data_IF_089402537141
#
_entry.id   IF_089402537141
#
_cell.length_a   1.000
_cell.length_b   1.000
_cell.length_c   1.000
_cell.angle_alpha   90.00
_cell.angle_beta   90.00
_cell.angle_gamma   90.00
#
_symmetry.space_group_name_H-M   'P 1'
#
loop_
_entity.id
_entity.type
_entity.pdbx_description
1 polymer ?
#
# COMPACT_ATOMS: atom_id res chain seq x y z
N UNK A 1 -18.75 -26.26 10.60
CA UNK A 1 -18.03 -25.25 9.94
C UNK A 1 -16.31 -26.05 10.08
N UNK A 2 -16.20 -26.08 9.28
CA UNK A 2 -14.53 -26.18 9.20
C UNK A 2 -13.50 -24.79 9.26
N UNK A 3 -13.27 -24.86 10.28
CA UNK A 3 -12.03 -23.55 10.12
C UNK A 3 -11.48 -23.52 8.79
N UNK A 4 -11.17 -22.39 8.53
CA UNK A 4 -10.58 -21.98 7.35
C UNK A 4 -9.07 -22.09 7.88
N UNK A 5 -7.98 -22.56 7.01
CA UNK A 5 -6.42 -22.72 7.27
C UNK A 5 -6.11 -21.72 7.22
N UNK A 6 -5.56 -20.52 7.64
CA UNK A 6 -4.88 -19.50 7.40
C UNK A 6 -3.72 -19.97 6.82
N UNK A 7 -2.85 -20.99 6.90
CA UNK A 7 -1.35 -21.48 6.83
C UNK A 7 -1.92 -21.56 5.44
N UNK A 8 -3.27 -22.37 5.13
CA UNK A 8 -3.13 -22.45 3.50
C UNK A 8 -3.64 -21.32 2.33
N UNK A 9 -4.38 -20.53 3.06
CA UNK A 9 -4.69 -19.04 2.57
C UNK A 9 -3.22 -18.68 2.11
N UNK A 10 -2.44 -18.37 2.78
CA UNK A 10 -0.69 -18.02 2.92
C UNK A 10 -0.04 -18.18 1.42
N UNK A 11 -0.09 -19.89 1.66
CA UNK A 11 0.18 -21.03 0.71
C UNK A 11 -0.05 -20.81 -0.67
N UNK A 12 -1.60 -20.73 -1.21
CA UNK A 12 -2.42 -20.21 -2.61
C UNK A 12 -2.10 -18.83 -2.76
N UNK A 13 -1.51 -17.39 -1.90
CA UNK A 13 -1.25 -16.12 -1.97
C UNK A 13 0.43 -16.39 -2.57
N UNK A 14 1.42 -16.97 -2.21
CA UNK A 14 2.45 -17.74 -2.55
C UNK A 14 2.62 -18.23 -3.93
N UNK A 15 1.82 -19.09 -4.38
CA UNK A 15 1.71 -19.67 -5.47
C UNK A 15 1.13 -18.86 -6.48
N UNK A 16 0.17 -17.40 -6.01
CA UNK A 16 -0.35 -16.90 -7.06
C UNK A 16 0.98 -15.75 -7.32
N UNK A 17 1.76 -15.36 -6.27
CA UNK A 17 3.04 -14.41 -6.81
C UNK A 17 3.51 -15.34 -7.15
N UNK A 18 3.84 -16.36 -6.81
CA UNK A 18 4.60 -17.75 -8.13
C UNK A 18 4.48 -17.20 -9.42
N UNK A 19 3.11 -17.46 -10.02
CA UNK A 19 2.30 -17.44 -10.96
C UNK A 19 2.64 -16.06 -11.76
N UNK A 20 2.43 -15.05 -10.63
CA UNK A 20 2.29 -13.90 -11.45
C UNK A 20 3.71 -13.37 -11.86
N UNK A 21 4.81 -14.06 -11.40
CA UNK A 21 6.05 -13.42 -11.27
C UNK A 21 6.34 -14.37 -12.66
N UNK A 22 6.29 -15.56 -12.52
CA UNK A 22 6.89 -16.57 -14.00
C UNK A 22 6.17 -16.05 -15.44
N UNK A 23 4.65 -16.11 -14.95
CA UNK A 23 3.92 -16.09 -16.33
C UNK A 23 2.97 -14.62 -16.43
N UNK A 24 3.13 -13.82 -15.79
CA UNK A 24 2.30 -12.87 -15.40
C UNK A 24 0.70 -12.59 -15.02
N UNK A 25 0.27 -11.19 -14.81
CA UNK A 25 -0.63 -10.90 -13.86
C UNK A 25 -1.82 -11.76 -14.48
N UNK A 26 -1.90 -11.72 -15.72
CA UNK A 26 -3.05 -12.26 -16.35
C UNK A 26 -3.30 -14.09 -16.38
N UNK A 27 -1.88 -13.96 -16.22
CA UNK A 27 -1.91 -16.02 -16.10
C UNK A 27 -2.73 -16.28 -14.09
N UNK A 28 -2.97 -15.27 -13.44
CA UNK A 28 -3.46 -15.75 -12.53
C UNK A 28 -4.54 -15.83 -12.19
N UNK A 29 -5.36 -16.95 -12.03
CA UNK A 29 -7.08 -17.39 -11.82
C UNK A 29 -6.48 -18.46 -10.91
N UNK A 30 -8.17 -19.25 -10.51
CA UNK A 30 -8.22 -20.39 -9.41
C UNK A 30 -6.94 -21.52 -10.25
N UNK A 31 -7.70 -21.78 -11.15
CA UNK A 31 -6.75 -23.09 -12.01
C UNK A 31 -5.57 -23.16 -11.82
N UNK A 32 -4.55 -22.22 -12.23
CA UNK A 32 -3.25 -21.29 -12.62
C UNK A 32 -2.72 -21.95 -11.06
N UNK A 33 -3.46 -21.07 -9.85
CA UNK A 33 -3.31 -21.08 -8.60
C UNK A 33 -3.08 -22.80 -7.83
N UNK A 34 -4.42 -23.56 -8.25
CA UNK A 34 -4.50 -25.10 -7.62
C UNK A 34 -3.81 -26.10 -8.64
N UNK A 35 -3.05 -25.71 -9.95
CA UNK A 35 -2.02 -26.54 -10.25
C UNK A 35 -0.64 -26.49 -9.74
N UNK A 36 -0.24 -24.91 -9.27
CA UNK A 36 0.74 -24.53 -8.74
C UNK A 36 0.91 -25.51 -7.49
N UNK A 37 -0.48 -25.51 -6.70
CA UNK A 37 -0.54 -25.77 -5.09
C UNK A 37 -0.65 -26.94 -5.09
N UNK A 38 -0.91 -27.96 -6.09
CA UNK A 38 -0.87 -29.18 -6.19
C UNK A 38 -2.23 -29.69 -5.46
N UNK A 39 -3.58 -29.21 -5.77
CA UNK A 39 -4.37 -29.30 -4.88
C UNK A 39 -5.68 -28.87 -6.31
N UNK A 40 -6.90 -29.94 -5.55
CA UNK A 40 -8.45 -29.19 -6.83
C UNK A 40 -9.00 -27.95 -6.30
N UNK A 41 -9.12 -27.25 -7.60
CA UNK A 41 -9.64 -25.97 -7.88
C UNK A 41 -10.95 -25.78 -6.53
N UNK A 42 -11.78 -26.63 -6.28
CA UNK A 42 -12.77 -26.81 -5.34
C UNK A 42 -12.37 -26.18 -4.05
N UNK A 43 -10.92 -26.75 -3.34
CA UNK A 43 -10.65 -26.52 -2.77
C UNK A 43 -9.47 -24.66 -2.53
N UNK A 44 -9.41 -24.19 -3.77
CA UNK A 44 -9.17 -22.35 -3.90
C UNK A 44 -10.24 -21.71 -3.79
N UNK A 45 -11.18 -22.22 -4.05
CA UNK A 45 -12.68 -22.09 -4.23
C UNK A 45 -13.47 -21.15 -2.78
N UNK A 46 -12.58 -22.19 -1.61
CA UNK A 46 -13.11 -22.02 -0.62
C UNK A 46 -12.57 -20.48 -0.22
N UNK A 47 -11.47 -20.09 -0.37
CA UNK A 47 -10.21 -18.89 -0.24
C UNK A 47 -10.70 -18.13 -0.92
N UNK A 48 -11.13 -18.14 -2.74
CA UNK A 48 -11.00 -16.70 -3.39
C UNK A 48 -12.13 -17.46 -4.13
N UNK A 49 -13.11 -16.12 -4.05
CA UNK A 49 -14.27 -16.79 -5.21
C UNK A 49 -13.78 -16.51 -6.46
N UNK A 50 -13.14 -15.44 -6.60
CA UNK A 50 -12.71 -15.75 -8.13
C UNK A 50 -11.09 -14.62 -8.16
N UNK A 51 -10.93 -14.58 -9.55
CA UNK A 51 -9.67 -13.77 -9.54
C UNK A 51 -9.34 -12.34 -8.96
N UNK A 52 -10.40 -11.67 -9.09
CA UNK A 52 -10.50 -10.68 -7.94
C UNK A 52 -9.78 -10.30 -7.35
N UNK A 53 -10.75 -11.77 -6.08
CA UNK A 53 -10.61 -11.56 -4.41
C UNK A 53 -8.82 -12.16 -4.84
N UNK A 54 -8.33 -12.50 -5.60
CA UNK A 54 -6.82 -13.41 -5.72
C UNK A 54 -5.95 -11.91 -5.76
N UNK A 55 -6.11 -11.25 -6.67
CA UNK A 55 -5.34 -9.84 -6.70
C UNK A 55 -5.83 -8.85 -6.08
N UNK A 56 -6.54 -9.03 -5.04
CA UNK A 56 -6.72 -7.43 -4.20
C UNK A 56 -6.15 -8.68 -3.09
N UNK A 57 -5.58 -9.46 -2.88
CA UNK A 57 -5.34 -10.61 -1.46
C UNK A 57 -3.98 -10.26 -1.80
N UNK A 58 -3.36 -10.76 -2.83
CA UNK A 58 -1.80 -9.99 -3.91
C UNK A 58 -1.72 -8.79 -3.49
N UNK A 59 -2.48 -7.94 -3.51
CA UNK A 59 -2.14 -6.42 -3.45
C UNK A 59 -2.12 -6.38 -2.04
N UNK A 60 -2.87 -6.62 -1.25
CA UNK A 60 -2.62 -6.43 0.60
C UNK A 60 -1.95 -6.91 0.60
N UNK A 61 -1.26 -8.23 0.34
CA UNK A 61 0.11 -8.77 1.11
C UNK A 61 0.95 -8.13 0.67
N UNK A 62 1.33 -7.68 -0.31
CA UNK A 62 2.52 -6.93 -1.10
C UNK A 62 2.78 -5.24 -0.35
N UNK A 63 1.60 -4.62 -0.07
CA UNK A 63 1.51 -3.27 0.38
C UNK A 63 1.70 -3.55 1.98
N UNK A 64 1.26 -4.46 2.70
CA UNK A 64 1.75 -4.69 4.14
C UNK A 64 2.81 -5.42 4.26
N UNK A 65 3.71 -6.14 3.36
CA UNK A 65 5.15 -5.99 3.57
C UNK A 65 5.74 -5.31 2.93
N UNK A 66 5.41 -4.50 2.17
CA UNK A 66 6.29 -2.65 2.17
C UNK A 66 6.03 -2.28 2.72
N UNK A 67 4.65 -1.87 3.99
CA UNK A 67 5.00 -1.19 5.10
C UNK A 67 5.34 -1.33 6.31
N UNK A 68 5.72 -2.95 6.41
CA UNK A 68 6.69 -2.99 6.88
C UNK A 68 8.26 -2.79 6.76
N UNK A 69 8.76 -2.74 6.02
CA UNK A 69 9.83 -2.56 5.31
C UNK A 69 10.35 -1.00 5.54
N UNK A 70 9.24 -0.25 5.04
CA UNK A 70 9.01 1.06 5.53
C UNK A 70 9.87 1.70 6.54
N UNK A 71 9.29 1.14 7.19
CA UNK A 71 9.76 1.84 8.89
C UNK A 71 11.42 1.76 9.06
N UNK A 72 11.77 0.51 8.31
CA UNK A 72 13.30 0.06 8.57
C UNK A 72 14.30 1.90 7.38
N UNK A 73 13.33 1.67 6.33
CA UNK A 73 14.07 2.73 5.39
C UNK A 73 14.11 4.46 5.90
N UNK A 74 13.22 4.75 6.84
CA UNK A 74 13.09 5.59 7.37
C UNK A 74 14.12 6.47 8.50
N UNK A 75 15.02 7.20 8.00
CA UNK A 75 16.59 7.05 8.21
C UNK A 75 16.44 9.02 9.06
N UNK A 76 15.26 9.85 8.54
CA UNK A 76 15.64 11.03 8.41
C UNK A 76 15.01 11.59 9.92
N UNK A 77 15.57 12.59 10.47
CA UNK A 77 15.01 12.78 12.07
C UNK A 77 14.33 14.05 11.84
N UNK A 78 13.83 14.82 10.73
CA UNK A 78 12.91 15.78 10.28
C UNK A 78 11.97 15.16 9.34
N UNK A 79 10.79 15.79 9.86
CA UNK A 79 8.97 15.33 8.84
C UNK A 79 9.31 15.69 7.63
N UNK A 80 9.49 16.33 7.34
CA UNK A 80 10.25 16.70 5.59
C UNK A 80 11.01 15.94 5.20
N UNK A 81 11.96 15.13 5.57
CA UNK A 81 13.06 14.26 4.97
C UNK A 81 12.38 12.92 4.78
N UNK A 82 11.36 12.56 6.36
CA UNK A 82 10.56 11.16 6.46
C UNK A 82 9.89 10.97 4.87
N UNK A 83 9.12 12.16 4.46
CA UNK A 83 8.21 12.20 3.96
C UNK A 83 8.61 12.33 2.36
N UNK A 84 10.16 12.80 2.12
CA UNK A 84 11.09 12.36 0.46
C UNK A 84 11.32 11.26 0.70
N UNK A 85 12.05 10.54 1.98
CA UNK A 85 12.61 8.88 1.60
C UNK A 85 10.91 7.64 1.65
N UNK A 86 9.80 7.98 2.22
CA UNK A 86 8.26 7.66 2.24
C UNK A 86 7.84 7.63 0.72
N UNK A 87 8.24 8.68 -0.12
CA UNK A 87 7.63 9.20 -1.51
C UNK A 87 8.91 8.01 -2.12
N UNK A 88 10.32 8.28 -1.99
CA UNK A 88 11.01 7.70 -2.85
C UNK A 88 10.86 5.98 -2.91
N UNK A 89 10.86 5.94 -1.73
CA UNK A 89 10.37 4.31 -1.48
C UNK A 89 9.39 3.77 -2.03
N UNK A 90 8.09 4.48 -1.94
CA UNK A 90 6.87 4.31 -2.74
C UNK A 90 7.04 3.74 -3.90
N UNK A 91 7.71 5.37 -4.93
CA UNK A 91 7.87 5.28 -6.12
C UNK A 91 8.96 3.93 -6.68
N UNK A 92 10.11 3.94 -6.07
CA UNK A 92 10.94 2.60 -6.36
C UNK A 92 10.03 1.19 -6.10
N UNK A 93 8.95 0.96 -5.29
CA UNK A 93 8.33 -0.18 -4.96
C UNK A 93 7.48 -0.07 -5.80
N UNK A 94 6.53 1.38 -6.59
CA UNK A 94 5.95 1.37 -7.80
C UNK A 94 6.13 0.62 -9.36
N UNK A 95 7.47 1.24 -9.43
CA UNK A 95 8.18 0.75 -10.40
C UNK A 95 8.88 -1.10 -10.79
N UNK A 96 9.04 -1.04 -9.82
CA UNK A 96 9.77 -2.47 -9.47
C UNK A 96 8.38 -3.40 -9.83
N UNK A 97 7.83 -3.72 -9.19
CA UNK A 97 6.69 -4.49 -9.13
C UNK A 97 5.02 -3.79 -9.61
N UNK A 98 4.67 -2.97 -8.95
CA UNK A 98 3.11 -2.73 -8.97
C UNK A 98 2.54 -2.51 -10.46
N UNK A 99 3.39 -2.04 -11.10
CA UNK A 99 3.08 -1.19 -12.46
C UNK A 99 2.36 -2.12 -13.31
N UNK A 100 2.62 -3.70 -12.97
CA UNK A 100 1.82 -4.57 -13.29
C UNK A 100 0.78 -5.29 -12.74
N UNK A 101 0.31 -5.56 -10.95
CA UNK A 101 -0.47 -5.60 -10.58
C UNK A 101 -1.38 -3.48 -10.42
N UNK A 102 -0.97 -2.50 -9.83
CA UNK A 102 -1.85 -1.31 -10.03
C UNK A 102 -2.80 -1.21 -11.69
N UNK A 103 -2.42 -1.83 -12.46
CA UNK A 103 -2.71 -1.57 -13.92
C UNK A 103 -4.01 -2.51 -13.91
N UNK A 104 -3.92 -3.72 -13.29
CA UNK A 104 -4.38 -4.95 -13.46
C UNK A 104 -6.16 -4.50 -12.00
N UNK A 105 -5.70 -3.68 -11.39
CA UNK A 105 -6.35 -3.44 -10.21
C UNK A 105 -7.64 -1.74 -10.33
N UNK A 106 -7.31 -1.67 -12.04
CA UNK A 106 -8.88 0.07 -12.25
C UNK A 106 -9.43 -0.71 -12.12
N UNK A 107 -9.81 -1.97 -12.28
CA UNK A 107 -10.94 -2.34 -13.14
C UNK A 107 -12.17 -3.71 -11.33
N UNK A 108 -11.38 -3.21 -10.40
CA UNK A 108 -11.50 -4.01 -8.84
C UNK A 108 -12.49 -2.89 -8.09
N UNK A 109 -13.53 -2.35 -8.18
CA UNK A 109 -13.25 -0.97 -7.87
C UNK A 109 -14.22 -0.80 -6.25
N UNK A 110 -15.30 -2.58 -5.87
CA UNK A 110 -15.89 -2.35 -4.89
C UNK A 110 -15.62 -2.91 -3.85
N UNK A 111 -14.78 -4.27 -3.43
CA UNK A 111 -14.13 -5.20 -3.10
C UNK A 111 -13.06 -4.65 -2.54
N UNK A 112 -11.97 -4.05 -2.90
CA UNK A 112 -11.04 -3.50 -3.03
C UNK A 112 -10.96 -2.39 -1.93
N UNK A 113 -11.96 -1.36 -2.46
CA UNK A 113 -11.65 -0.01 -1.46
C UNK A 113 -11.89 0.04 0.33
N UNK A 114 -12.69 -0.73 0.70
CA UNK A 114 -12.53 -1.18 2.01
C UNK A 114 -11.05 -1.98 2.95
N UNK A 115 -10.41 -2.24 1.95
CA UNK A 115 -9.35 -2.97 2.80
C UNK A 115 -8.19 -1.95 2.05
N UNK A 116 -8.20 -1.03 1.25
CA UNK A 116 -7.32 -0.34 0.85
C UNK A 116 -7.08 1.30 1.95
N UNK A 117 -8.65 1.29 1.84
CA UNK A 117 -9.13 2.32 3.18
C UNK A 117 -8.12 2.03 4.59
N UNK A 118 -8.23 1.01 5.21
CA UNK A 118 -7.62 0.59 6.43
C UNK A 118 -6.04 0.43 6.25
N UNK A 119 -5.74 0.39 5.16
CA UNK A 119 -4.03 0.85 4.93
C UNK A 119 -3.56 1.84 4.78
N UNK A 120 -4.63 2.76 4.37
CA UNK A 120 -4.37 4.33 3.97
C UNK A 120 -4.92 4.66 5.41
N UNK A 121 -5.34 4.75 6.35
CA UNK A 121 -5.47 5.01 7.48
C UNK A 121 -4.81 4.73 8.54
N UNK A 122 -3.98 3.33 7.93
CA UNK A 122 -2.62 3.27 9.00
C UNK A 122 -1.30 4.04 8.53
N UNK A 123 -1.09 4.39 6.92
CA UNK A 123 -0.36 5.73 6.86
C UNK A 123 -0.79 7.33 7.02
N UNK A 124 -1.83 7.43 6.80
CA UNK A 124 -2.21 8.43 7.61
C UNK A 124 -2.02 8.80 9.64
N UNK A 125 -2.47 7.78 9.99
CA UNK A 125 -1.96 7.70 11.69
C UNK A 125 -0.15 7.62 11.87
N UNK A 126 0.32 6.92 10.82
CA UNK A 126 1.87 7.03 10.61
C UNK A 126 2.44 8.53 10.37
N UNK A 127 1.90 9.07 9.62
CA UNK A 127 2.39 10.45 9.45
C UNK A 127 2.32 11.52 10.76
N UNK A 128 0.81 11.70 10.85
CA UNK A 128 -0.04 12.38 12.30
C UNK A 128 1.41 12.05 13.15
N UNK A 129 1.87 10.54 13.68
CA UNK A 129 2.97 10.27 14.80
C UNK A 129 4.20 11.29 14.14
N UNK A 130 4.56 10.92 13.00
CA UNK A 130 5.82 11.25 12.86
C UNK A 130 5.97 13.10 12.83
N UNK A 131 4.66 13.66 12.50
CA UNK A 131 4.90 15.38 12.73
C UNK A 131 5.25 15.87 14.17
N UNK A 132 4.47 15.01 15.10
CA UNK A 132 4.17 14.63 16.67
C UNK A 132 5.44 15.17 17.09
N UNK A 133 6.42 13.63 16.52
CA UNK A 133 7.51 13.45 16.89
C UNK A 133 8.97 14.39 16.47
N UNK A 134 8.53 14.85 15.53
CA UNK A 134 9.23 16.71 14.89
C UNK A 134 9.42 17.55 16.17
N UNK A 135 10.36 17.77 16.96
CA UNK A 135 10.34 18.74 17.65
C UNK A 135 10.34 20.30 16.69
N UNK A 136 10.65 20.11 15.34
CA UNK A 136 10.24 21.65 14.74
C UNK A 136 9.24 21.71 14.30
N UNK A 137 8.31 21.11 14.20
CA UNK A 137 7.23 21.31 14.12
C UNK A 137 5.87 21.79 14.89
N UNK A 138 5.89 23.18 14.31
CA UNK A 138 4.88 24.46 15.04
C UNK A 138 4.16 23.65 15.99
N UNK A 139 3.70 23.83 17.14
CA UNK A 139 2.95 23.41 17.61
C UNK A 139 0.72 24.19 18.17
N UNK A 140 1.44 25.09 17.37
CA UNK A 140 0.49 26.72 17.49
C UNK A 140 -0.25 26.60 16.03
N UNK A 141 0.19 25.71 14.91
CA UNK A 141 -0.06 26.04 13.45
C UNK A 141 -1.66 25.10 13.81
N UNK A 142 -1.54 24.04 14.52
CA UNK A 142 -2.63 23.23 14.73
C UNK A 142 -4.17 23.75 15.30
N UNK A 143 -5.70 23.59 14.58
CA UNK A 143 -7.13 24.20 15.38
C UNK A 143 -8.21 23.57 15.23
N UNK A 144 -8.97 23.56 15.56
CA UNK A 144 -10.38 22.84 15.09
C UNK A 144 -10.84 22.41 13.58
N UNK A 145 -10.03 23.60 12.62
CA UNK A 145 -10.37 23.55 10.70
C UNK A 145 -8.76 23.04 10.30
N UNK A 146 -8.14 23.04 10.92
CA UNK A 146 -6.68 22.78 10.05
C UNK A 146 -6.24 21.48 11.64
N UNK A 147 -6.29 20.55 11.83
CA UNK A 147 -6.32 19.22 12.32
C UNK A 147 -4.91 18.19 11.68
N UNK A 148 -4.07 18.03 12.51
CA UNK A 148 -2.99 16.81 12.17
C UNK A 148 -3.29 15.76 11.41
N UNK A 149 -4.25 15.34 11.44
CA UNK A 149 -5.50 14.00 10.47
C UNK A 149 -6.00 14.63 9.43
N UNK A 150 -6.50 16.26 9.18
CA UNK A 150 -6.57 16.27 8.12
C UNK A 150 -5.48 16.88 7.46
N UNK A 151 -4.50 17.45 7.67
CA UNK A 151 -2.76 17.21 7.25
C UNK A 151 -2.51 16.27 6.40
N UNK A 152 -2.38 15.28 7.15
CA UNK A 152 -2.04 13.94 6.94
C UNK A 152 -2.67 13.18 5.78
N UNK A 153 -4.13 13.21 6.16
CA UNK A 153 -5.21 12.79 4.92
C UNK A 153 -4.42 13.64 3.24
N UNK A 154 -4.65 15.34 3.43
CA UNK A 154 -4.02 16.46 2.69
C UNK A 154 -2.75 15.84 1.70
N UNK A 155 -1.51 15.48 2.56
CA UNK A 155 -0.23 14.71 2.11
C UNK A 155 -0.46 13.76 1.39
N UNK A 156 -1.16 12.54 2.46
CA UNK A 156 -1.43 11.43 1.84
C UNK A 156 -1.74 11.44 0.32
N UNK A 157 -3.31 12.02 -0.09
CA UNK A 157 -3.83 12.20 -1.25
C UNK A 157 -2.53 12.81 -2.31
N UNK A 158 -2.06 13.69 -1.89
CA UNK A 158 -1.08 14.47 -2.83
C UNK A 158 -0.20 13.58 -3.34
N UNK A 159 0.32 12.57 -2.09
CA UNK A 159 1.33 11.72 -2.34
C UNK A 159 1.22 10.33 -3.24
N UNK A 160 -0.37 10.35 -3.49
CA UNK A 160 -0.45 9.65 -4.09
C UNK A 160 -0.79 9.63 -5.71
N UNK A 161 -1.43 10.78 -5.33
CA UNK A 161 -1.41 11.01 -6.76
C UNK A 161 -0.17 11.49 -7.81
N UNK A 162 0.68 11.88 -6.86
CA UNK A 162 2.18 12.30 -7.79
C UNK A 162 2.65 10.77 -7.69
N UNK A 163 2.74 9.74 -6.82
CA UNK A 163 3.00 8.53 -7.22
C UNK A 163 2.55 8.44 -8.41
N UNK A 164 1.07 8.09 -8.95
CA UNK A 164 -0.19 7.72 -10.02
C UNK A 164 0.82 8.27 -11.41
N UNK A 165 0.87 9.81 -11.33
CA UNK A 165 1.41 10.31 -12.40
C UNK A 165 2.86 10.24 -12.51
N UNK A 166 3.75 9.42 -11.57
CA UNK A 166 5.27 9.17 -11.54
C UNK A 166 5.89 10.62 -11.85
N UNK A 167 5.48 11.35 -10.43
CA UNK A 167 6.43 12.24 -10.82
C UNK A 167 7.62 11.94 -9.91
N UNK A 168 8.78 12.82 -10.41
CA UNK A 168 10.35 12.62 -10.26
C UNK A 168 10.18 13.32 -8.62
N UNK A 169 10.02 14.20 -8.00
CA UNK A 169 10.24 14.51 -6.95
C UNK A 169 8.91 15.35 -6.00
N UNK A 170 8.60 15.31 -4.76
CA UNK A 170 8.15 15.98 -4.16
C UNK A 170 7.98 17.43 -4.10
N UNK A 171 8.92 18.19 -4.00
CA UNK A 171 9.85 19.74 -3.96
C UNK A 171 9.03 20.71 -3.39
N UNK A 172 7.86 20.76 -4.47
CA UNK A 172 6.84 21.57 -3.98
C UNK A 172 5.96 21.13 -2.71
N UNK A 173 5.73 19.96 -2.69
CA UNK A 173 4.66 19.78 -1.39
C UNK A 173 5.62 19.95 -0.45
N UNK A 174 6.76 19.59 -0.23
CA UNK A 174 7.83 19.81 0.74
C UNK A 174 8.20 21.09 1.30
N UNK A 175 8.54 22.17 0.07
CA UNK A 175 8.17 23.33 0.37
C UNK A 175 6.76 24.02 0.86
N UNK A 176 5.86 23.47 0.60
CA UNK A 176 4.08 23.62 1.46
C UNK A 176 4.50 23.23 2.70
N UNK A 177 4.68 22.02 2.94
CA UNK A 177 4.80 22.03 4.68
C UNK A 177 5.74 22.51 5.25
N UNK A 178 7.20 22.69 4.67
CA UNK A 178 7.94 23.44 5.32
C UNK A 178 7.44 24.93 5.77
N UNK A 179 6.48 25.49 4.83
CA UNK A 179 6.08 26.98 5.12
C UNK A 179 4.62 27.07 5.89
N UNK A 180 4.53 25.80 6.47
CA UNK A 180 3.11 25.58 7.20
C UNK A 180 3.23 25.43 8.21
N UNK A 181 4.62 24.15 8.66
CA UNK A 181 5.13 23.48 9.58
C UNK A 181 6.16 24.19 10.52
N UNK A 182 6.51 24.73 9.72
CA UNK A 182 8.11 25.05 10.24
C UNK A 182 7.95 26.66 10.26
#
# INVERSE_FOLDING_TARGET
MRKKDDTLRDTLLDCARCVADAEGIEAVNIRSIARKAGIATGTVYNYFANKDEILLALTEAYWKQALGELGDAITSDSFCGQLEEIFAFLRDRIDRSAGRLMGSLVNVEAAGLGRMESMQAALEQSLVRRMELDGRVRRDVWNETFTREQFARFLMMNLTMLLRIRAQNIDFLIELVKRTLY
#
